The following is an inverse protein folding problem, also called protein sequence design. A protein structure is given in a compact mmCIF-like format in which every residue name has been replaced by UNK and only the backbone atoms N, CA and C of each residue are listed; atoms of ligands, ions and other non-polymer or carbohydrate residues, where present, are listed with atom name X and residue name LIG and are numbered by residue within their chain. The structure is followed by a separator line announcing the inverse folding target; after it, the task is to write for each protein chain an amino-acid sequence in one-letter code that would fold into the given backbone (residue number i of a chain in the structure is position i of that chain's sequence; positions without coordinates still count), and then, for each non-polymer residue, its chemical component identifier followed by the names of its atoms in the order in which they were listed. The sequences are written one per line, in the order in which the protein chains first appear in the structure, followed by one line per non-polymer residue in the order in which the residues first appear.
data_IF_224340422877
#
_entry.id   IF_224340422877
#
_cell.length_a   1.000
_cell.length_b   1.000
_cell.length_c   1.000
_cell.angle_alpha   90.00
_cell.angle_beta   90.00
_cell.angle_gamma   90.00
#
_symmetry.space_group_name_H-M   'P 1'
#
loop_
_entity.id
_entity.type
_entity.pdbx_description
1 polymer ?
#
# COMPACT_ATOMS: atom_id res chain seq x y z
N UNK A 1 -6.76 -20.98 -4.41
CA UNK A 1 -7.39 -20.23 -3.62
C UNK A 1 -7.28 -20.21 -2.29
N UNK A 2 -7.12 -19.45 -1.80
CA UNK A 2 -6.50 -18.58 -0.40
C UNK A 2 -6.84 -17.28 0.18
N UNK A 3 -8.75 -17.32 0.34
CA UNK A 3 -8.69 -15.71 1.02
C UNK A 3 -8.46 -16.09 2.54
N UNK A 4 -7.64 -15.48 2.40
CA UNK A 4 -7.18 -14.77 4.18
C UNK A 4 -8.52 -13.98 4.57
N UNK A 5 -9.67 -14.19 4.95
CA UNK A 5 -10.65 -13.80 5.57
C UNK A 5 -10.53 -13.72 6.77
N UNK A 6 -10.06 -12.46 7.66
CA UNK A 6 -10.17 -12.08 8.57
C UNK A 6 -10.00 -12.79 9.48
N UNK A 7 -8.43 -12.77 10.20
CA UNK A 7 -7.88 -13.25 11.22
C UNK A 7 -8.14 -11.99 12.17
N UNK A 8 -9.03 -12.16 13.00
CA UNK A 8 -9.85 -11.31 14.22
C UNK A 8 -8.23 -11.78 14.96
N UNK A 9 -7.49 -11.05 15.06
CA UNK A 9 -5.86 -11.21 15.41
C UNK A 9 -6.18 -9.28 15.94
N UNK A 10 -6.61 -9.08 17.16
CA UNK A 10 -6.85 -7.54 17.70
C UNK A 10 -4.94 -7.57 18.19
N UNK A 11 -4.24 -7.87 17.59
CA UNK A 11 -2.71 -7.85 17.57
C UNK A 11 -2.45 -7.27 15.72
N UNK A 12 -2.78 -5.96 15.76
CA UNK A 12 -2.07 -5.37 14.70
C UNK A 12 -0.40 -5.93 14.84
N UNK A 13 0.16 -6.30 13.88
CA UNK A 13 1.60 -6.53 14.47
C UNK A 13 2.46 -4.97 14.50
N UNK A 14 3.09 -4.81 15.39
CA UNK A 14 3.64 -3.92 15.73
C UNK A 14 5.31 -3.87 14.35
N UNK A 15 4.57 -3.79 13.10
CA UNK A 15 4.87 -3.81 11.74
C UNK A 15 6.38 -2.37 12.29
N UNK A 16 7.74 -2.44 12.12
CA UNK A 16 8.26 -1.08 11.58
C UNK A 16 8.00 -0.83 10.23
N UNK A 17 7.97 0.73 9.96
CA UNK A 17 7.87 1.18 8.76
C UNK A 17 8.58 0.36 7.77
N UNK A 18 10.12 0.49 8.00
CA UNK A 18 10.71 -0.36 6.58
C UNK A 18 10.87 -1.51 6.94
N UNK A 19 10.71 -2.23 7.34
CA UNK A 19 9.92 -3.92 7.42
C UNK A 19 8.85 -3.65 6.51
N UNK A 20 8.02 -3.41 7.04
CA UNK A 20 6.63 -2.71 5.72
C UNK A 20 6.75 -2.54 4.65
N UNK A 21 7.47 -1.13 4.51
CA UNK A 21 8.20 -0.74 3.28
C UNK A 21 8.86 -2.47 2.35
N UNK A 22 9.77 -2.96 3.07
CA UNK A 22 10.38 -3.85 2.58
C UNK A 22 9.67 -5.05 1.85
N UNK A 23 9.36 -5.49 2.83
CA UNK A 23 7.98 -6.54 2.56
C UNK A 23 6.65 -6.04 1.18
N UNK A 24 6.36 -4.54 1.29
CA UNK A 24 5.72 -4.03 0.02
C UNK A 24 6.41 -3.93 -1.19
N UNK A 25 7.57 -3.55 -0.88
CA UNK A 25 8.26 -3.87 -2.52
C UNK A 25 8.95 -4.82 -2.60
N UNK A 26 9.24 -5.62 -2.15
CA UNK A 26 9.59 -7.63 -2.37
C UNK A 26 8.70 -8.09 -2.86
N UNK A 27 6.67 -7.69 -2.56
CA UNK A 27 6.18 -7.79 -2.64
C UNK A 27 5.56 -9.37 -1.71
N UNK A 28 6.17 -9.30 -0.90
CA UNK A 28 6.45 -10.47 0.46
C UNK A 28 4.74 -10.46 1.10
N UNK A 29 3.93 -8.90 1.35
CA UNK A 29 3.28 -8.32 1.53
C UNK A 29 2.21 -7.48 1.30
N UNK A 30 1.37 -7.62 1.71
CA UNK A 30 0.52 -6.00 1.36
C UNK A 30 -0.69 -5.27 2.84
N UNK A 31 -0.79 -4.36 2.95
CA UNK A 31 -0.98 -3.39 3.70
C UNK A 31 -2.34 -2.98 3.66
N UNK A 32 -3.51 -3.27 4.37
CA UNK A 32 -4.64 -2.88 4.39
C UNK A 32 -4.66 -1.51 5.67
N UNK A 33 -5.19 -0.52 5.64
CA UNK A 33 -5.41 0.72 5.79
C UNK A 33 -7.30 0.34 6.30
N UNK A 34 -7.14 1.53 7.49
CA UNK A 34 -8.93 1.84 7.32
C UNK A 34 -9.30 3.10 5.76
N UNK A 35 -10.45 2.92 5.80
CA UNK A 35 -11.23 3.42 5.32
C UNK A 35 -11.18 2.76 4.06
N UNK A 36 -10.78 1.13 4.17
CA UNK A 36 -10.84 0.21 2.92
C UNK A 36 -9.72 0.53 1.71
N UNK A 37 -8.42 0.93 2.34
CA UNK A 37 -7.15 1.27 1.84
C UNK A 37 -6.38 0.65 1.78
N UNK A 38 -5.88 -0.15 0.12
CA UNK A 38 -4.85 -0.85 0.38
C UNK A 38 -3.85 -0.55 -0.59
N UNK A 39 -2.56 -1.09 0.27
CA UNK A 39 -1.02 -0.98 -0.34
C UNK A 39 -0.25 -2.29 -0.95
N UNK A 40 -0.28 -2.04 -1.97
CA UNK A 40 0.47 -3.49 -2.92
C UNK A 40 1.41 -3.12 -3.38
N UNK A 41 2.26 -4.37 -4.12
CA UNK A 41 3.20 -3.96 -5.09
C UNK A 41 2.43 -4.23 -6.20
N UNK A 42 2.31 -3.24 -7.69
CA UNK A 42 1.91 -3.73 -8.97
C UNK A 42 2.50 -3.40 -9.60
N UNK A 43 2.53 -4.09 -10.92
CA UNK A 43 3.20 -3.81 -12.29
C UNK A 43 2.88 -2.93 -13.03
N UNK A 44 4.05 -2.30 -13.41
CA UNK A 44 3.37 -1.08 -14.68
C UNK A 44 4.35 -0.27 -15.23
N UNK A 45 4.15 -0.71 -16.85
CA UNK A 45 5.15 -0.59 -17.66
C UNK A 45 6.69 -1.25 -17.37
N UNK A 46 6.68 -2.68 -16.98
CA UNK A 46 7.83 -3.40 -16.95
C UNK A 46 8.37 -2.96 -14.95
N UNK A 47 7.73 -2.12 -14.84
CA UNK A 47 8.95 -1.34 -13.20
C UNK A 47 7.52 -1.72 -11.98
N UNK A 48 8.04 -2.23 -10.97
CA UNK A 48 7.29 -2.73 -9.78
C UNK A 48 7.20 -1.96 -8.29
N UNK A 49 5.67 -1.12 -8.55
CA UNK A 49 5.67 -0.11 -7.81
C UNK A 49 4.68 -0.04 -6.31
N UNK A 50 4.94 0.50 -5.19
CA UNK A 50 3.69 0.17 -4.03
C UNK A 50 3.00 0.88 -4.67
N UNK A 51 1.46 0.22 -4.80
CA UNK A 51 0.36 1.08 -5.43
C UNK A 51 -0.66 1.03 -4.31
N UNK A 52 -1.15 2.23 -4.36
CA UNK A 52 -2.14 2.39 -3.73
C UNK A 52 -4.06 2.55 -3.81
N UNK A 53 -4.65 1.70 -3.66
CA UNK A 53 -5.87 1.27 -4.48
C UNK A 53 -7.13 1.42 -3.30
N UNK A 54 -7.88 1.20 -3.54
CA UNK A 54 -9.34 1.77 -2.69
C UNK A 54 -9.60 3.21 -2.18
N UNK A 55 -8.99 4.26 -3.05
CA UNK A 55 -9.32 5.68 -2.56
C UNK A 55 -10.45 6.08 -3.86
N UNK A 56 -11.34 7.48 -2.91
CA UNK A 56 -12.35 8.53 -3.11
C UNK A 56 -11.58 9.48 -3.90
N UNK A 57 -12.08 9.41 -5.18
CA UNK A 57 -11.91 10.81 -5.51
C UNK A 57 -11.61 12.33 -4.57
N UNK A 58 -11.92 12.12 -3.71
CA UNK A 58 -12.45 13.17 -3.11
C UNK A 58 -10.92 13.43 -1.91
N UNK A 59 -10.34 11.98 -1.82
CA UNK A 59 -9.07 11.80 -1.47
C UNK A 59 -8.10 12.21 -2.01
N UNK A 60 -8.40 11.96 -3.39
CA UNK A 60 -6.86 12.58 -4.36
C UNK A 60 -6.16 13.68 -3.95
N UNK A 61 -6.73 14.89 -4.00
CA UNK A 61 -5.71 15.94 -3.53
C UNK A 61 -5.33 15.45 -2.29
N UNK A 62 -5.55 15.33 -1.08
CA UNK A 62 -5.20 15.16 0.11
C UNK A 62 -3.71 13.51 0.09
N UNK A 63 -4.23 12.77 -0.77
CA UNK A 63 -3.18 11.99 -1.35
C UNK A 63 -1.70 12.17 -2.11
N UNK A 64 -2.15 13.07 -3.08
CA UNK A 64 -1.37 14.03 -3.84
C UNK A 64 -0.47 15.13 -2.76
N UNK A 65 -0.84 15.89 -1.92
CA UNK A 65 0.12 16.60 -1.33
C UNK A 65 0.77 15.60 0.05
N UNK A 66 0.47 14.52 0.20
CA UNK A 66 1.60 13.31 0.86
C UNK A 66 2.34 13.07 0.24
N UNK A 67 3.01 13.19 -1.43
CA UNK A 67 3.50 12.80 -2.22
C UNK A 67 3.42 11.96 -3.00
N UNK A 68 2.47 11.02 -2.83
CA UNK A 68 1.80 10.26 -3.82
C UNK A 68 1.77 10.73 -4.82
N UNK A 69 2.46 9.76 -5.81
CA UNK A 69 2.13 9.87 -7.70
C UNK A 69 1.50 9.24 -7.95
N UNK A 70 0.26 10.48 -9.17
CA UNK A 70 -0.83 10.22 -9.89
C UNK A 70 -0.37 9.82 -10.91
N UNK A 71 -1.13 9.06 -12.05
CA UNK A 71 -0.68 8.50 -13.19
C UNK A 71 -1.73 7.78 -13.98
N UNK A 72 -2.29 8.20 -15.10
CA UNK A 72 -3.43 7.36 -15.88
C UNK A 72 -2.99 6.48 -16.90
N UNK A 73 -3.43 5.16 -16.36
CA UNK A 73 -2.71 4.13 -17.13
C UNK A 73 -4.23 3.36 -17.49
N UNK A 74 -4.21 2.80 -18.89
CA UNK A 74 -5.21 2.12 -18.99
C UNK A 74 -6.23 2.97 -19.17
N UNK A 75 -7.10 4.22 -19.33
CA UNK A 75 -7.94 5.51 -18.88
C UNK A 75 -8.31 5.30 -17.29
N UNK A 76 -7.39 4.51 -16.38
CA UNK A 76 -7.96 4.50 -15.12
C UNK A 76 -6.63 5.64 -14.33
N UNK A 77 -6.91 6.61 -12.95
CA UNK A 77 -6.23 6.86 -12.12
C UNK A 77 -5.71 5.82 -11.26
N UNK A 78 -4.65 5.76 -11.42
CA UNK A 78 -3.74 5.01 -10.40
C UNK A 78 -2.72 5.96 -9.48
N UNK A 79 -3.23 5.50 -7.52
CA UNK A 79 -1.42 6.41 -7.02
C UNK A 79 -0.68 5.66 -6.26
N UNK A 80 0.69 5.85 -6.51
CA UNK A 80 1.69 5.10 -5.97
C UNK A 80 2.32 6.11 -5.23
N UNK A 81 3.22 5.26 -4.05
CA UNK A 81 4.30 5.95 -3.57
C UNK A 81 5.66 5.93 -4.25
N UNK A 82 5.97 6.73 -4.47
CA UNK A 82 7.54 6.98 -5.10
C UNK A 82 8.36 5.79 -4.27
N UNK A 83 9.62 4.80 -5.42
CA UNK A 83 9.99 3.90 -4.46
C UNK A 83 11.83 4.82 -4.55
N UNK A 84 11.78 5.55 -4.52
CA UNK A 84 13.20 6.28 -4.35
C UNK A 84 13.11 6.24 -2.72
N UNK A 85 14.18 7.13 -2.37
CA UNK A 85 14.59 7.15 -0.74
C UNK A 85 13.83 7.48 0.28
N UNK A 86 12.81 7.81 0.15
CA UNK A 86 11.85 8.64 1.20
C UNK A 86 10.39 7.68 0.47
N UNK A 87 10.61 6.09 0.04
CA UNK A 87 9.11 5.48 0.31
C UNK A 87 8.53 5.05 1.52
N UNK A 88 9.70 4.83 2.34
CA UNK A 88 9.14 4.37 3.63
C UNK A 88 8.74 5.41 4.60
N UNK A 89 9.55 6.79 4.46
CA UNK A 89 8.90 8.17 5.13
C UNK A 89 7.27 7.99 4.30
N UNK A 90 7.17 8.16 3.15
CA UNK A 90 5.81 8.44 2.82
C UNK A 90 4.68 7.52 3.26
N UNK A 91 5.54 6.15 3.57
CA UNK A 91 4.22 4.90 4.33
C UNK A 91 4.28 5.28 5.62
N UNK A 92 5.28 5.70 6.29
CA UNK A 92 5.10 6.04 7.61
C UNK A 92 3.84 7.61 8.11
N UNK A 93 4.05 8.18 7.06
CA UNK A 93 2.62 9.41 6.78
C UNK A 93 1.37 9.22 6.69
N UNK A 94 1.54 7.94 5.52
CA UNK A 94 0.14 7.69 5.13
C UNK A 94 0.06 6.62 6.69
N UNK A 95 0.53 5.58 7.72
CA UNK A 95 0.04 5.52 8.65
C UNK A 95 -0.25 5.80 9.26
N UNK A 96 0.42 7.26 9.99
CA UNK A 96 0.26 8.33 10.80
C UNK A 96 -1.65 8.70 10.24
N UNK A 97 -2.07 8.35 9.77
CA UNK A 97 -3.44 9.20 8.68
C UNK A 97 -4.18 8.43 8.73
N UNK A 98 -3.69 6.77 8.54
CA UNK A 98 -4.80 5.76 8.18
C UNK A 98 -4.42 4.71 8.99
N UNK A 99 -4.80 4.10 10.29
CA UNK A 99 -4.72 2.80 10.66
C UNK A 99 -4.54 2.01 10.45
N UNK A 100 -3.20 1.07 10.28
CA UNK A 100 -3.06 -0.37 9.67
C UNK A 100 -4.44 -1.13 10.70
N UNK A 101 -4.96 -1.84 9.49
CA UNK A 101 -6.28 -2.81 10.00
C UNK A 101 -5.68 -4.09 9.65
N UNK A 102 -4.57 -4.34 9.01
CA UNK A 102 -4.19 -5.94 8.60
C UNK A 102 -3.18 -5.70 7.20
N UNK A 103 -2.52 -6.79 7.83
CA UNK A 103 -1.16 -7.44 7.10
C UNK A 103 -1.81 -8.59 6.12
N UNK A 104 -1.62 -8.54 5.04
CA UNK A 104 -1.60 -10.31 3.94
C UNK A 104 -0.19 -10.52 3.37
N UNK A 105 -0.38 -11.83 3.82
CA UNK A 105 1.41 -12.70 3.04
C UNK A 105 0.47 -12.95 1.97
N UNK A 106 1.45 -12.48 1.09
CA UNK A 106 1.61 -12.66 -0.34
C UNK A 106 3.14 -13.85 -0.33
N UNK A 107 2.71 -15.02 0.00
CA UNK A 107 3.70 -16.30 -0.79
C UNK A 107 3.28 -16.27 -2.03
N UNK A 108 4.33 -15.86 -2.55
CA UNK A 108 4.34 -16.13 -4.11
C UNK A 108 3.59 -17.69 -4.52
N UNK A 109 2.58 -17.01 -5.33
CA UNK A 109 1.79 -18.58 -6.00
C UNK A 109 2.79 -18.35 -7.11
N UNK A 110 3.70 -19.36 -7.01
CA UNK A 110 4.87 -19.44 -8.00
C UNK A 110 4.13 -20.19 -9.49
#
# INVERSE_FOLDING_TARGET
ATMLRNLGIDNVPTLATEEAWTGLVEGRIGLQLADGLVLRRSRVMNDCRVELIGFTDAMVPRLKALGLIAEIISWKLRLFIPTAEQGSAMLASLLDRHRLTGVTDRAAVA
#
